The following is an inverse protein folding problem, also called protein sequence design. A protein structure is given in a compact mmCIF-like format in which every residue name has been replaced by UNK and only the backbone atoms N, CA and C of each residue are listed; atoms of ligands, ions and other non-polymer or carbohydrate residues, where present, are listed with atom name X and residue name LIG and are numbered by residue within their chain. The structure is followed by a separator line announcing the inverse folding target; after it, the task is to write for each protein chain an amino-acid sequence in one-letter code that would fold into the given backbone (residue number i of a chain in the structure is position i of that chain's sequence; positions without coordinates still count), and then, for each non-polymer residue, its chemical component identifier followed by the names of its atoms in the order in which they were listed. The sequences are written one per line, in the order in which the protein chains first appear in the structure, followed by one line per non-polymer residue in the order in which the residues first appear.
data_IF_163162028806
#
_entry.id   IF_163162028806
#
_cell.length_a   1.000
_cell.length_b   1.000
_cell.length_c   1.000
_cell.angle_alpha   90.00
_cell.angle_beta   90.00
_cell.angle_gamma   90.00
#
_symmetry.space_group_name_H-M   'P 1'
#
loop_
_entity.id
_entity.type
_entity.pdbx_description
1 polymer ?
#
# COMPACT_ATOMS: atom_id res chain seq x y z
N UNK A 1 32.82 13.43 -61.74
CA UNK A 1 32.98 12.12 -61.54
C UNK A 1 31.24 11.45 -61.00
N UNK A 2 30.49 11.00 -61.53
CA UNK A 2 29.76 10.12 -61.03
C UNK A 2 30.05 8.21 -61.42
N UNK A 3 29.28 7.41 -60.68
CA UNK A 3 27.66 7.37 -59.74
C UNK A 3 28.26 5.86 -59.65
N UNK A 4 27.20 5.74 -58.57
CA UNK A 4 26.19 4.48 -58.27
C UNK A 4 25.58 4.03 -56.75
N UNK A 5 24.21 4.01 -56.63
CA UNK A 5 23.21 3.71 -57.12
C UNK A 5 22.74 2.13 -56.39
N UNK A 6 21.70 2.10 -55.83
CA UNK A 6 21.11 0.50 -56.09
C UNK A 6 19.72 0.81 -55.04
N UNK A 7 18.50 0.79 -55.63
CA UNK A 7 17.17 0.62 -55.17
C UNK A 7 17.28 -0.99 -55.14
N UNK A 8 16.16 -1.61 -54.55
CA UNK A 8 15.45 -2.99 -54.36
C UNK A 8 14.31 -2.89 -53.51
N UNK A 9 13.03 -2.48 -53.86
CA UNK A 9 12.48 -3.29 -53.58
C UNK A 9 11.88 -4.73 -53.89
N UNK A 10 11.17 -5.47 -52.94
CA UNK A 10 10.09 -6.83 -53.29
C UNK A 10 9.28 -7.07 -51.94
N UNK A 11 8.01 -7.06 -52.74
CA UNK A 11 6.66 -7.76 -51.58
C UNK A 11 6.93 -9.08 -51.63
N UNK A 12 6.19 -10.07 -51.30
CA UNK A 12 4.30 -10.48 -51.93
C UNK A 12 3.12 -10.48 -50.85
N UNK A 13 2.37 -10.32 -52.23
CA UNK A 13 0.73 -11.07 -52.09
C UNK A 13 0.84 -11.77 -50.99
N UNK A 14 -0.69 -11.65 -50.65
CA UNK A 14 -1.96 -12.57 -50.98
C UNK A 14 -3.19 -12.45 -50.25
N UNK A 15 -3.94 -12.53 -50.64
CA UNK A 15 -5.71 -12.38 -50.28
C UNK A 15 -5.85 -13.82 -49.71
N UNK A 16 -6.78 -14.13 -48.74
CA UNK A 16 -7.64 -15.19 -48.23
C UNK A 16 -9.13 -14.39 -48.56
N UNK A 17 -10.07 -14.81 -49.08
CA UNK A 17 -11.70 -14.64 -49.14
C UNK A 17 -11.90 -15.70 -48.41
N UNK A 18 -13.31 -15.44 -47.04
CA UNK A 18 -13.91 -16.44 -47.32
C UNK A 18 -15.57 -15.85 -47.28
N UNK A 19 -16.79 -16.11 -48.30
CA UNK A 19 -17.78 -16.19 -48.56
C UNK A 19 -18.68 -16.66 -47.35
N UNK A 20 -19.38 -16.05 -46.50
CA UNK A 20 -20.66 -16.35 -47.30
C UNK A 20 -21.18 -17.77 -47.48
N UNK A 21 -22.86 -17.93 -47.17
CA UNK A 21 -23.87 -17.81 -46.48
C UNK A 21 -24.44 -18.62 -45.76
N UNK A 22 -25.84 -18.86 -45.76
CA UNK A 22 -26.00 -19.31 -44.43
C UNK A 22 -27.24 -20.58 -44.47
N UNK A 23 -28.13 -20.80 -43.34
CA UNK A 23 -29.30 -22.01 -43.79
C UNK A 23 -30.22 -21.57 -42.66
N UNK A 24 -31.64 -21.18 -42.99
CA UNK A 24 -32.65 -21.24 -42.50
C UNK A 24 -33.64 -22.29 -42.27
N UNK A 25 -34.50 -22.71 -41.68
CA UNK A 25 -35.60 -23.53 -41.50
C UNK A 25 -35.95 -24.13 -40.39
N UNK A 26 -36.85 -24.22 -39.31
CA UNK A 26 -38.11 -24.16 -38.90
C UNK A 26 -38.69 -25.88 -39.08
N UNK A 27 -39.29 -25.99 -38.46
CA UNK A 27 -40.60 -26.25 -37.74
C UNK A 27 -40.99 -28.08 -38.00
N UNK A 28 -40.92 -28.74 -37.10
CA UNK A 28 -42.13 -29.26 -36.72
C UNK A 28 -42.29 -29.88 -35.02
N UNK A 29 -42.66 -29.98 -33.98
CA UNK A 29 -44.20 -30.55 -33.39
C UNK A 29 -44.40 -31.82 -33.35
N UNK A 30 -43.35 -32.32 -31.52
CA UNK A 30 -44.33 -33.71 -31.29
C UNK A 30 -44.72 -33.40 -29.97
N UNK A 31 -46.07 -33.09 -29.53
CA UNK A 31 -46.87 -33.19 -28.18
C UNK A 31 -45.90 -34.41 -27.34
N UNK A 32 -46.02 -34.17 -26.06
CA UNK A 32 -46.53 -34.65 -24.84
C UNK A 32 -45.93 -33.80 -24.06
N UNK A 33 -47.62 -34.05 -23.02
CA UNK A 33 -48.43 -33.37 -21.89
C UNK A 33 -46.97 -33.75 -21.11
N UNK A 34 -47.64 -32.78 -19.30
CA UNK A 34 -47.80 -33.32 -18.26
C UNK A 34 -46.37 -32.87 -18.09
N UNK A 35 -46.08 -31.22 -16.97
CA UNK A 35 -45.86 -31.18 -15.49
C UNK A 35 -45.94 -29.69 -15.25
N UNK A 36 -46.38 -29.33 -14.13
CA UNK A 36 -46.20 -27.86 -14.01
C UNK A 36 -45.36 -27.72 -13.44
N UNK A 37 -44.22 -26.52 -13.36
CA UNK A 37 -43.28 -26.72 -12.80
C UNK A 37 -44.03 -25.85 -11.68
N UNK A 38 -43.13 -26.08 -10.09
CA UNK A 38 -43.83 -25.04 -8.95
C UNK A 38 -43.35 -23.72 -8.31
N UNK A 39 -44.28 -22.87 -8.33
CA UNK A 39 -43.80 -21.61 -7.94
C UNK A 39 -42.44 -21.08 -6.92
N UNK A 40 -41.66 -20.63 -7.69
CA UNK A 40 -40.11 -19.84 -6.75
C UNK A 40 -40.90 -18.89 -5.90
N UNK A 41 -41.19 -19.83 -4.67
CA UNK A 41 -41.07 -19.10 -3.52
C UNK A 41 -39.32 -18.11 -3.11
N UNK A 42 -39.16 -17.59 -2.86
CA UNK A 42 -37.84 -16.29 -2.31
C UNK A 42 -37.64 -16.96 -0.86
N UNK A 43 -36.54 -17.67 -0.90
CA UNK A 43 -35.78 -17.96 0.11
C UNK A 43 -35.57 -16.96 1.12
N UNK A 44 -36.29 -16.73 1.85
CA UNK A 44 -36.29 -15.37 3.18
C UNK A 44 -35.73 -16.70 4.84
N UNK A 45 -34.17 -16.38 4.90
CA UNK A 45 -33.97 -15.89 6.16
C UNK A 45 -33.86 -17.16 6.75
N UNK A 46 -32.87 -17.48 8.04
CA UNK A 46 -32.27 -16.69 9.46
C UNK A 46 -31.49 -17.39 9.99
N UNK A 47 -30.71 -17.35 10.79
CA UNK A 47 -29.95 -16.19 11.74
C UNK A 47 -29.00 -16.74 12.47
N UNK A 48 -27.89 -16.02 13.01
CA UNK A 48 -27.37 -16.02 14.26
C UNK A 48 -27.11 -14.29 14.07
N UNK A 49 -27.97 -13.29 14.40
CA UNK A 49 -27.87 -12.27 15.22
C UNK A 49 -27.86 -12.52 16.59
N UNK A 50 -26.42 -11.61 17.01
CA UNK A 50 -26.44 -10.80 18.20
C UNK A 50 -25.11 -9.94 18.65
N UNK A 51 -25.56 -8.77 18.69
CA UNK A 51 -24.60 -7.92 19.53
C UNK A 51 -24.10 -6.94 18.41
N UNK A 52 -23.97 -5.27 18.03
CA UNK A 52 -24.63 -4.15 18.70
C UNK A 52 -25.56 -3.31 18.12
N UNK A 53 -26.83 -2.97 18.28
CA UNK A 53 -26.94 -1.51 18.04
C UNK A 53 -26.14 -0.54 19.12
N UNK A 54 -25.36 0.33 18.11
CA UNK A 54 -24.66 1.68 19.16
C UNK A 54 -24.62 2.50 17.47
N UNK A 55 -24.85 3.64 18.00
CA UNK A 55 -25.79 4.80 17.12
C UNK A 55 -24.59 5.35 15.96
N UNK A 56 -25.63 6.10 15.21
CA UNK A 56 -25.33 6.96 14.18
C UNK A 56 -24.49 8.32 15.36
N UNK A 57 -23.59 8.19 16.03
CA UNK A 57 -22.85 9.01 16.71
C UNK A 57 -21.23 8.43 16.49
N UNK A 58 -20.51 8.10 16.48
CA UNK A 58 -19.33 7.35 16.57
C UNK A 58 -18.86 8.81 15.84
N UNK A 59 -18.73 8.64 14.18
CA UNK A 59 -18.63 9.71 13.31
C UNK A 59 -18.72 11.33 14.04
N UNK A 60 -19.75 11.61 14.64
CA UNK A 60 -19.89 13.15 14.96
C UNK A 60 -18.55 12.96 16.38
N UNK A 61 -18.58 12.17 17.27
CA UNK A 61 -17.81 12.44 18.25
C UNK A 61 -16.41 12.11 18.01
N UNK A 62 -16.08 11.45 17.18
CA UNK A 62 -14.97 11.51 16.63
C UNK A 62 -14.33 12.36 15.96
N UNK A 63 -14.97 13.05 15.34
CA UNK A 63 -14.71 14.41 15.20
C UNK A 63 -14.85 15.40 16.13
N UNK A 64 -15.03 15.68 16.71
CA UNK A 64 -15.92 16.69 18.22
C UNK A 64 -14.07 16.38 19.08
N UNK A 65 -14.45 14.87 19.74
CA UNK A 65 -12.64 14.87 20.53
C UNK A 65 -10.96 14.95 19.32
N UNK A 66 -11.49 14.89 17.88
CA UNK A 66 -10.53 15.56 17.59
C UNK A 66 -10.00 16.74 17.10
N UNK A 67 -11.07 17.86 16.94
CA UNK A 67 -11.34 19.13 17.20
C UNK A 67 -11.10 19.81 18.46
N UNK A 68 -11.23 18.79 19.71
CA UNK A 68 -10.91 19.45 21.23
C UNK A 68 -9.47 18.38 21.72
N UNK A 69 -8.99 17.95 20.84
CA UNK A 69 -7.40 17.63 21.06
C UNK A 69 -6.74 18.81 20.23
N UNK A 70 -7.13 19.12 18.53
CA UNK A 70 -6.43 20.02 18.19
C UNK A 70 -6.61 21.55 18.18
N UNK A 71 -7.93 21.85 19.10
CA UNK A 71 -7.91 22.97 19.16
C UNK A 71 -7.21 23.81 20.82
N UNK A 72 -6.23 22.58 21.70
CA UNK A 72 -5.73 23.38 22.52
C UNK A 72 -4.17 23.23 21.41
N UNK A 73 -3.81 22.74 20.82
CA UNK A 73 -2.51 22.42 20.13
C UNK A 73 -2.35 23.62 18.98
N UNK A 74 -3.62 24.32 18.69
CA UNK A 74 -4.05 25.44 17.63
C UNK A 74 -3.64 26.60 18.54
N UNK A 75 -3.70 27.03 19.39
CA UNK A 75 -3.51 28.42 20.24
C UNK A 75 -2.18 28.75 21.07
N UNK A 76 -1.31 27.79 21.14
CA UNK A 76 -0.11 28.19 21.73
C UNK A 76 1.10 28.60 20.44
N UNK A 77 0.50 30.28 19.64
CA UNK A 77 1.72 30.50 19.35
C UNK A 77 2.13 32.03 20.94
N UNK A 78 3.14 31.26 21.31
CA UNK A 78 3.95 31.61 22.16
C UNK A 78 5.74 31.23 22.23
N UNK A 79 6.14 32.05 21.50
CA UNK A 79 8.01 31.55 20.96
C UNK A 79 8.53 31.01 22.73
N UNK A 80 8.43 29.92 23.04
CA UNK A 80 9.63 29.49 23.71
C UNK A 80 9.82 28.00 23.26
N UNK A 81 11.07 27.79 23.54
CA UNK A 81 12.00 26.88 22.88
C UNK A 81 11.66 25.12 23.11
N UNK A 82 11.65 24.80 21.50
CA UNK A 82 12.12 23.60 21.21
C UNK A 82 12.01 22.48 22.70
N UNK A 83 11.40 21.98 23.55
CA UNK A 83 11.88 20.23 23.78
C UNK A 83 11.57 19.86 22.90
N UNK A 84 13.10 19.36 21.93
CA UNK A 84 13.05 18.54 21.35
C UNK A 84 11.94 16.78 21.13
N UNK A 85 11.92 16.34 22.65
CA UNK A 85 11.20 15.65 22.48
C UNK A 85 9.26 16.09 22.53
N UNK A 86 8.92 17.28 22.83
CA UNK A 86 7.53 17.68 22.28
C UNK A 86 7.21 17.44 20.52
N UNK A 87 8.02 17.84 20.13
CA UNK A 87 7.68 17.75 18.38
C UNK A 87 7.56 16.08 17.95
N UNK A 88 8.61 15.36 18.63
CA UNK A 88 8.07 13.79 18.08
C UNK A 88 7.04 13.63 18.51
N UNK A 89 7.31 13.77 20.08
CA UNK A 89 5.87 13.01 20.76
C UNK A 89 4.40 13.37 20.23
N UNK A 90 4.04 14.95 19.32
CA UNK A 90 2.92 15.43 18.68
C UNK A 90 2.93 14.48 17.18
N UNK A 91 4.36 14.55 16.53
CA UNK A 91 4.00 13.64 15.22
C UNK A 91 3.55 12.38 15.58
N UNK A 92 3.70 11.64 16.27
CA UNK A 92 3.73 10.25 16.28
C UNK A 92 1.99 9.68 17.20
N UNK A 93 1.51 11.14 18.26
CA UNK A 93 0.66 11.43 18.31
C UNK A 93 -0.58 11.25 16.82
N UNK A 94 -0.10 12.42 16.10
CA UNK A 94 -0.74 12.51 14.93
C UNK A 94 -0.74 11.54 13.74
N UNK A 95 0.47 10.56 14.35
CA UNK A 95 0.30 9.02 13.23
C UNK A 95 -0.33 8.22 13.76
N UNK A 96 -0.68 8.20 15.29
CA UNK A 96 -1.81 6.95 15.73
C UNK A 96 -3.35 7.59 15.26
N UNK A 97 -3.38 9.07 15.53
CA UNK A 97 -5.05 9.33 14.90
C UNK A 97 -5.09 9.24 13.77
N UNK A 98 -3.97 9.59 12.69
CA UNK A 98 -4.17 9.61 11.28
C UNK A 98 -4.81 8.29 10.63
N UNK A 99 -3.34 7.11 11.13
CA UNK A 99 -3.98 5.49 11.09
C UNK A 99 -5.14 4.52 11.50
N UNK A 100 -5.91 5.62 12.61
CA UNK A 100 -7.10 5.46 12.68
C UNK A 100 -8.09 5.82 11.91
N UNK A 101 -8.05 7.25 11.11
CA UNK A 101 -8.31 7.49 10.33
C UNK A 101 -8.34 6.73 9.03
N UNK A 102 -7.34 6.53 8.58
CA UNK A 102 -6.72 5.78 7.41
C UNK A 102 -7.73 4.33 6.91
N UNK A 103 -7.88 3.55 8.41
CA UNK A 103 -8.57 2.56 8.78
C UNK A 103 -9.92 2.49 8.43
N UNK A 104 -10.59 3.91 8.86
CA UNK A 104 -12.27 4.09 8.95
C UNK A 104 -12.12 4.20 7.34
N UNK A 105 -11.74 5.10 6.78
CA UNK A 105 -11.57 5.18 5.51
C UNK A 105 -12.08 4.30 4.72
N UNK A 106 -10.73 2.87 4.47
CA UNK A 106 -11.14 1.39 3.89
C UNK A 106 -12.54 1.15 4.52
N UNK A 107 -12.38 0.83 5.94
CA UNK A 107 -13.68 -0.04 6.00
C UNK A 107 -14.86 1.27 5.57
N UNK A 108 -15.04 2.11 5.34
CA UNK A 108 -16.41 2.86 5.13
C UNK A 108 -16.18 3.94 4.13
N UNK A 109 -16.03 3.98 3.10
CA UNK A 109 -16.04 5.42 2.69
C UNK A 109 -17.05 6.15 2.39
N UNK A 110 -18.26 5.80 2.81
CA UNK A 110 -19.51 7.22 2.31
C UNK A 110 -19.09 8.36 3.55
N UNK A 111 -18.32 8.39 4.39
CA UNK A 111 -17.89 9.11 5.03
C UNK A 111 -16.50 10.22 4.66
N UNK A 112 -16.01 9.87 3.07
CA UNK A 112 -14.83 10.34 2.28
C UNK A 112 -15.06 12.06 2.34
N UNK A 113 -15.48 12.56 2.32
CA UNK A 113 -15.80 14.04 2.38
C UNK A 113 -15.50 14.82 4.11
N UNK A 114 -16.18 14.16 5.16
CA UNK A 114 -16.11 14.04 6.76
C UNK A 114 -14.10 14.25 6.85
N UNK A 115 -13.45 13.26 6.19
CA UNK A 115 -12.12 12.46 6.11
C UNK A 115 -11.53 13.70 5.58
N UNK A 116 -11.71 13.57 4.04
CA UNK A 116 -10.92 14.44 3.43
C UNK A 116 -10.82 15.90 4.31
N UNK A 117 -12.06 16.59 5.07
CA UNK A 117 -11.56 18.21 5.43
C UNK A 117 -10.59 17.82 6.96
N UNK A 118 -10.71 16.54 7.38
CA UNK A 118 -9.74 15.96 8.52
C UNK A 118 -8.34 16.03 8.45
N UNK A 119 -8.28 15.56 6.94
CA UNK A 119 -6.72 15.30 6.73
C UNK A 119 -6.14 16.51 5.58
N UNK A 120 -7.06 17.29 5.29
CA UNK A 120 -6.71 18.70 5.04
C UNK A 120 -6.02 19.76 6.08
N UNK A 121 -7.20 19.32 7.10
CA UNK A 121 -6.18 19.67 8.53
C UNK A 121 -4.95 19.20 9.04
N UNK A 122 -4.89 17.76 8.78
CA UNK A 122 -3.66 17.70 9.26
C UNK A 122 -2.16 18.01 8.21
N UNK A 123 -2.65 18.18 6.67
CA UNK A 123 -1.94 18.69 5.94
C UNK A 123 -1.39 20.28 6.01
N UNK A 124 -2.07 21.35 6.53
CA UNK A 124 -1.69 22.54 6.61
C UNK A 124 -0.67 22.85 7.80
N UNK A 125 -0.99 21.73 9.37
CA UNK A 125 -0.01 21.66 9.99
C UNK A 125 1.32 21.03 9.72
N UNK A 126 1.19 19.81 9.15
CA UNK A 126 2.63 19.16 8.80
C UNK A 126 3.98 19.41 7.35
N UNK A 127 2.44 20.68 6.71
CA UNK A 127 3.23 21.77 5.65
C UNK A 127 4.21 22.75 6.19
N UNK A 128 3.65 23.16 7.09
CA UNK A 128 4.31 24.24 7.80
C UNK A 128 5.32 23.47 8.77
N UNK A 129 5.45 22.68 9.15
CA UNK A 129 6.09 21.81 10.32
C UNK A 129 7.50 21.61 9.38
N UNK A 130 7.02 21.01 8.28
CA UNK A 130 8.15 20.35 7.42
C UNK A 130 9.05 21.52 6.93
N UNK A 131 8.02 23.13 6.28
CA UNK A 131 8.85 23.65 6.01
C UNK A 131 9.77 24.74 6.97
N UNK A 132 9.63 24.68 7.93
CA UNK A 132 10.49 25.45 9.07
C UNK A 132 12.29 24.98 8.99
N UNK A 133 12.95 25.85 9.00
CA UNK A 133 14.52 26.16 9.05
C UNK A 133 15.41 24.94 9.61
N UNK A 134 14.46 24.45 10.73
CA UNK A 134 15.23 23.58 12.08
C UNK A 134 16.20 22.58 11.04
N UNK A 135 17.54 22.26 11.55
CA UNK A 135 18.14 21.21 11.24
C UNK A 135 18.69 20.43 12.33
N UNK A 136 18.35 20.48 13.02
CA UNK A 136 18.51 19.29 14.37
C UNK A 136 18.53 18.09 14.48
N UNK A 137 18.90 16.78 13.99
CA UNK A 137 18.94 15.35 13.94
C UNK A 137 17.06 15.25 14.86
N UNK A 138 16.83 15.38 15.71
CA UNK A 138 15.59 15.14 16.51
C UNK A 138 14.25 15.81 15.43
N UNK A 139 14.40 16.94 15.28
CA UNK A 139 13.41 17.25 14.45
C UNK A 139 13.65 17.16 12.62
N UNK A 140 14.94 16.49 12.10
CA UNK A 140 14.98 15.81 10.94
C UNK A 140 13.92 14.67 10.75
N UNK A 141 14.20 13.49 12.23
CA UNK A 141 13.29 12.77 12.49
C UNK A 141 11.36 12.99 12.56
N UNK A 142 11.13 13.87 13.53
CA UNK A 142 9.90 14.41 13.48
C UNK A 142 9.18 15.21 12.18
N UNK A 143 10.24 15.75 11.45
CA UNK A 143 9.68 16.21 9.96
C UNK A 143 9.53 14.95 9.01
N UNK A 144 10.91 13.38 9.35
CA UNK A 144 10.14 12.97 8.16
C UNK A 144 9.13 11.71 8.44
N UNK A 145 8.57 12.14 9.62
CA UNK A 145 7.59 11.85 10.08
C UNK A 145 6.34 12.34 9.38
N UNK A 146 6.29 13.57 9.86
CA UNK A 146 5.35 14.47 8.83
C UNK A 146 5.25 14.54 7.64
N UNK A 147 6.71 14.32 6.70
CA UNK A 147 6.53 14.02 5.25
C UNK A 147 5.61 13.01 4.99
N UNK A 148 5.83 11.67 5.70
CA UNK A 148 5.49 10.39 5.65
C UNK A 148 3.73 10.39 5.66
N UNK A 149 3.57 11.57 6.54
CA UNK A 149 1.75 11.74 6.91
C UNK A 149 1.25 12.54 5.97
N UNK A 150 2.15 13.47 5.47
CA UNK A 150 1.25 14.33 4.15
C UNK A 150 1.36 13.18 2.69
N UNK A 151 1.83 12.30 2.48
CA UNK A 151 2.26 11.64 2.01
C UNK A 151 0.86 10.79 1.61
N UNK A 152 0.77 9.94 3.07
CA UNK A 152 -0.42 9.66 2.80
C UNK A 152 -1.77 9.88 3.03
N UNK A 153 -1.57 11.10 3.32
CA UNK A 153 -3.00 11.83 3.03
C UNK A 153 -3.37 12.52 1.62
N UNK A 154 -2.17 12.72 0.81
CA UNK A 154 -2.58 12.81 -0.45
C UNK A 154 -3.06 11.69 -1.15
N UNK A 155 -2.72 10.22 -0.61
CA UNK A 155 -2.73 9.06 -1.38
C UNK A 155 -3.89 8.50 -1.07
N UNK A 156 -4.19 8.95 -0.10
CA UNK A 156 -5.92 8.47 0.58
C UNK A 156 -6.94 9.58 -0.12
N UNK A 157 -6.68 10.81 -0.98
CA UNK A 157 -7.38 11.52 -1.30
C UNK A 157 -7.02 12.03 -2.82
N UNK A 158 -6.41 10.97 -3.09
CA UNK A 158 -6.01 10.41 -4.55
C UNK A 158 -5.03 11.17 -5.22
N UNK A 159 -4.62 12.16 -4.75
CA UNK A 159 -3.43 13.23 -5.34
C UNK A 159 -2.39 12.47 -5.70
N UNK A 160 -1.72 11.67 -6.02
CA UNK A 160 -0.37 10.52 -6.33
C UNK A 160 0.90 11.13 -6.65
N UNK A 161 0.46 12.58 -7.47
CA UNK A 161 1.53 13.07 -7.77
C UNK A 161 1.96 13.78 -6.34
N UNK A 162 1.57 14.87 -5.44
CA UNK A 162 2.13 14.68 -4.33
C UNK A 162 2.06 14.48 -3.18
N UNK A 163 1.41 12.66 -3.09
CA UNK A 163 1.95 11.71 -2.46
C UNK A 163 3.11 11.34 -3.03
N UNK A 164 3.07 10.60 -3.89
CA UNK A 164 5.14 10.72 -4.68
C UNK A 164 6.02 11.63 -4.14
N UNK A 165 6.05 12.96 -4.07
CA UNK A 165 6.97 14.16 -3.67
C UNK A 165 7.31 13.83 -2.21
N UNK A 166 5.99 14.03 -1.30
CA UNK A 166 5.84 13.69 0.31
C UNK A 166 6.81 12.55 0.56
N UNK A 167 6.46 11.22 -0.29
CA UNK A 167 7.16 10.12 -0.12
C UNK A 167 8.68 10.10 -0.50
N UNK A 168 9.28 10.52 -1.59
CA UNK A 168 10.38 11.08 -1.51
C UNK A 168 11.08 11.82 -1.17
N UNK A 169 10.31 13.28 -0.30
CA UNK A 169 11.37 13.92 0.47
C UNK A 169 11.68 13.40 2.46
N UNK A 170 10.35 11.57 2.57
CA UNK A 170 10.45 11.19 3.84
C UNK A 170 11.47 10.06 3.92
N UNK A 171 11.68 9.64 2.47
CA UNK A 171 12.60 8.98 2.39
C UNK A 171 14.02 9.65 2.87
N UNK A 172 14.28 9.93 1.69
CA UNK A 172 15.36 11.29 1.93
C UNK A 172 16.01 11.84 3.73
N UNK A 173 15.06 11.84 4.27
CA UNK A 173 15.07 12.62 5.79
C UNK A 173 15.19 11.53 6.11
N UNK A 174 14.46 10.10 6.33
CA UNK A 174 14.31 8.73 7.34
C UNK A 174 16.13 8.30 6.57
N UNK A 175 16.40 8.78 5.34
CA UNK A 175 17.68 7.87 5.04
C UNK A 175 18.97 8.81 5.83
N UNK A 176 18.81 9.88 5.62
CA UNK A 176 19.53 10.74 6.58
C UNK A 176 19.70 10.29 8.01
N UNK A 177 18.61 10.27 8.68
CA UNK A 177 18.69 9.90 10.26
C UNK A 177 19.27 8.50 10.62
N UNK A 178 19.38 7.53 9.33
CA UNK A 178 19.36 6.11 9.13
C UNK A 178 21.04 6.15 8.85
N UNK A 179 21.43 7.40 8.01
CA UNK A 179 23.15 7.24 8.22
C UNK A 179 24.00 7.71 9.51
N UNK A 180 22.92 8.49 10.29
CA UNK A 180 23.26 8.87 11.76
C UNK A 180 23.46 8.20 12.53
N UNK A 181 22.50 6.95 12.53
CA UNK A 181 22.68 5.56 13.27
C UNK A 181 22.11 4.55 12.57
N UNK A 182 22.75 3.91 11.98
CA UNK A 182 22.61 3.07 11.26
C UNK A 182 21.92 1.66 11.70
N UNK A 183 22.33 1.32 13.18
CA UNK A 183 21.85 0.16 13.63
C UNK A 183 20.31 0.05 14.17
N UNK A 184 19.75 1.35 14.25
CA UNK A 184 18.22 1.49 14.78
C UNK A 184 17.33 1.15 13.85
N UNK A 185 17.04 -0.19 14.20
CA UNK A 185 15.82 -1.09 12.91
C UNK A 185 14.79 -0.53 12.71
N UNK A 186 14.09 0.39 13.40
CA UNK A 186 13.17 1.52 13.07
C UNK A 186 12.90 2.51 12.59
N UNK A 187 14.29 2.83 12.24
CA UNK A 187 14.77 4.00 10.92
C UNK A 187 14.86 3.04 9.77
N UNK A 188 15.55 2.22 9.66
CA UNK A 188 15.77 1.19 9.01
C UNK A 188 13.93 0.85 8.02
N UNK A 189 13.22 0.12 9.19
CA UNK A 189 12.12 -0.04 8.44
C UNK A 189 11.12 1.38 8.01
N UNK A 190 11.25 2.33 8.28
CA UNK A 190 10.59 3.42 7.81
C UNK A 190 11.05 4.14 6.73
N UNK A 191 12.42 4.03 6.69
CA UNK A 191 13.42 4.40 5.39
C UNK A 191 13.12 3.67 4.33
N UNK A 192 12.54 2.06 4.42
CA UNK A 192 12.25 0.88 3.33
C UNK A 192 10.48 1.46 3.03
N UNK A 193 10.23 1.73 4.04
CA UNK A 193 8.85 2.12 3.86
C UNK A 193 8.46 2.90 3.16
N UNK A 194 9.23 4.07 2.89
CA UNK A 194 9.01 5.40 2.03
C UNK A 194 9.28 4.20 0.40
N UNK A 195 10.40 3.82 0.54
CA UNK A 195 10.88 3.31 -0.80
C UNK A 195 9.63 2.34 -1.63
N UNK A 196 9.09 1.49 -0.41
CA UNK A 196 7.68 0.82 -0.82
C UNK A 196 6.26 1.62 -1.45
N UNK A 197 5.88 2.98 -0.43
CA UNK A 197 5.36 3.79 -0.74
C UNK A 197 5.75 4.63 -2.45
N UNK A 198 6.68 4.90 -2.36
CA UNK A 198 6.88 5.24 -3.66
C UNK A 198 6.98 4.35 -4.86
N UNK A 199 6.84 3.38 -5.05
CA UNK A 199 7.05 2.39 -6.21
C UNK A 199 5.14 1.84 -6.03
N UNK A 200 4.36 1.84 -4.78
CA UNK A 200 3.36 1.72 -5.13
C UNK A 200 2.47 2.48 -5.10
N UNK A 201 2.58 4.06 -4.90
CA UNK A 201 1.73 5.72 -6.04
C UNK A 201 2.54 5.37 -7.58
N UNK A 202 3.75 5.10 -7.69
CA UNK A 202 4.23 5.17 -9.18
C UNK A 202 3.45 4.22 -10.09
N UNK A 203 3.42 2.72 -9.60
CA UNK A 203 2.38 1.92 -9.58
C UNK A 203 1.16 2.20 -10.14
N UNK A 204 0.50 2.66 -8.90
CA UNK A 204 -0.83 3.32 -9.67
C UNK A 204 -1.04 4.14 -10.22
N UNK A 205 -0.33 5.41 -10.19
CA UNK A 205 0.07 6.37 -11.83
C UNK A 205 -0.11 5.75 -12.76
N UNK A 206 0.57 4.22 -13.29
CA UNK A 206 0.94 3.85 -14.48
C UNK A 206 2.17 4.03 -14.52
N UNK A 207 2.87 4.42 -13.94
CA UNK A 207 4.83 4.94 -14.22
C UNK A 207 5.37 3.47 -13.36
N UNK A 208 5.23 2.34 -13.78
CA UNK A 208 5.85 1.08 -14.05
C UNK A 208 7.18 0.95 -13.65
N UNK A 209 7.86 1.57 -14.52
CA UNK A 209 9.37 1.54 -14.73
C UNK A 209 9.89 2.13 -13.42
N UNK A 210 9.21 2.97 -12.68
CA UNK A 210 9.91 4.32 -11.66
C UNK A 210 9.08 3.33 -10.59
N UNK A 211 8.14 2.80 -10.81
CA UNK A 211 7.61 1.70 -9.86
C UNK A 211 8.51 0.30 -9.47
N UNK A 212 8.98 -0.24 -10.63
CA UNK A 212 10.07 -1.27 -10.44
C UNK A 212 11.44 -1.18 -10.01
N UNK A 213 11.99 0.33 -10.37
CA UNK A 213 13.44 1.09 -9.57
C UNK A 213 13.08 1.02 -8.13
N UNK A 214 12.14 1.77 -7.75
CA UNK A 214 11.95 2.23 -5.97
C UNK A 214 12.11 0.55 -5.40
N UNK A 215 11.40 -0.43 -5.81
CA UNK A 215 11.01 -1.66 -5.48
C UNK A 215 12.46 -2.29 -5.41
N UNK A 216 13.14 -2.42 -6.83
CA UNK A 216 14.68 -3.03 -6.66
C UNK A 216 15.71 -2.52 -5.84
N UNK A 217 15.65 -1.11 -5.67
CA UNK A 217 16.37 -0.33 -4.72
C UNK A 217 15.93 -0.58 -3.15
N UNK A 218 14.72 -1.35 -2.88
CA UNK A 218 14.29 -1.51 -1.48
C UNK A 218 14.56 -2.94 -1.29
N UNK A 219 15.09 -3.65 -2.49
CA UNK A 219 15.54 -5.23 -2.33
C UNK A 219 16.42 -5.39 -1.74
N UNK A 220 17.67 -4.45 -3.19
CA UNK A 220 18.64 -4.29 -3.13
C UNK A 220 19.42 -4.24 -1.24
N UNK A 221 18.78 -2.83 -0.93
CA UNK A 221 18.55 -2.47 0.62
C UNK A 221 18.94 -3.65 1.30
N UNK A 222 17.31 -4.01 1.23
CA UNK A 222 17.12 -5.17 2.10
C UNK A 222 18.14 -6.59 2.04
N UNK A 223 18.78 -6.63 1.12
CA UNK A 223 19.86 -7.75 0.69
C UNK A 223 20.80 -7.51 1.50
N UNK A 224 21.48 -5.99 1.47
CA UNK A 224 22.80 -5.35 2.16
C UNK A 224 22.80 -5.32 3.54
N UNK A 225 21.82 -5.46 4.22
CA UNK A 225 21.53 -5.39 5.32
C UNK A 225 22.51 -5.74 6.60
N UNK A 226 22.95 -4.81 7.21
CA UNK A 226 23.81 -5.53 8.86
C UNK A 226 23.61 -5.72 9.86
N UNK A 227 21.90 -5.36 9.72
CA UNK A 227 20.94 -5.57 11.33
C UNK A 227 20.72 -7.13 11.53
N UNK A 228 21.16 -6.78 13.10
CA UNK A 228 20.91 -8.43 13.71
C UNK A 228 19.27 -9.00 13.64
N UNK A 229 19.38 -9.62 12.74
CA UNK A 229 17.86 -10.47 12.75
C UNK A 229 17.14 -10.70 14.20
N UNK A 230 17.00 -10.46 14.82
CA UNK A 230 16.00 -10.78 16.13
C UNK A 230 14.79 -10.22 16.03
N UNK A 231 13.85 -10.66 16.72
CA UNK A 231 12.62 -10.49 16.95
C UNK A 231 12.25 -8.75 17.00
N UNK A 232 13.06 -7.98 17.40
CA UNK A 232 12.61 -6.17 16.81
C UNK A 232 12.63 -6.32 15.48
N UNK A 233 13.95 -6.96 14.74
CA UNK A 233 14.09 -6.83 13.28
C UNK A 233 12.82 -7.44 12.70
N UNK A 234 12.76 -8.53 12.86
CA UNK A 234 11.55 -9.56 12.26
C UNK A 234 10.31 -8.47 12.47
N UNK A 235 9.65 -7.92 13.71
CA UNK A 235 8.47 -7.34 13.95
C UNK A 235 8.38 -5.82 13.14
N UNK A 236 9.71 -5.52 13.24
CA UNK A 236 10.09 -3.89 12.83
C UNK A 236 9.78 -3.91 11.51
N UNK A 237 10.37 -5.01 10.60
CA UNK A 237 10.27 -4.82 8.77
C UNK A 237 8.97 -5.54 8.44
N UNK A 238 8.07 -6.79 9.65
CA UNK A 238 6.93 -7.45 8.98
C UNK A 238 5.98 -6.54 7.66
N UNK A 239 5.64 -5.62 8.26
CA UNK A 239 4.42 -5.29 7.79
C UNK A 239 5.43 -4.58 5.80
N UNK A 240 6.24 -3.76 6.15
CA UNK A 240 6.92 -3.33 4.90
C UNK A 240 7.63 -4.71 3.82
N UNK A 241 7.66 -6.04 4.38
CA UNK A 241 8.24 -6.97 3.50
C UNK A 241 6.82 -7.83 3.70
N UNK A 242 5.79 -7.60 3.76
CA UNK A 242 3.87 -7.82 2.84
C UNK A 242 4.29 -6.77 1.92
N UNK A 243 4.18 -5.92 2.39
CA UNK A 243 4.30 -4.57 1.37
C UNK A 243 5.13 -4.72 -0.32
N UNK A 244 6.17 -5.24 0.03
CA UNK A 244 7.05 -5.31 -1.13
C UNK A 244 6.72 -6.49 -1.44
N UNK A 245 6.73 -7.63 -0.96
CA UNK A 245 6.29 -8.78 -1.40
C UNK A 245 4.85 -8.56 -2.50
N UNK A 246 3.55 -8.01 -2.18
CA UNK A 246 2.82 -7.91 -2.46
C UNK A 246 2.66 -7.01 -3.76
N UNK A 247 3.92 -5.92 -3.89
CA UNK A 247 3.86 -5.03 -5.00
C UNK A 247 5.01 -5.34 -6.22
N UNK A 248 5.65 -6.64 -5.42
CA UNK A 248 6.51 -7.36 -6.52
C UNK A 248 5.69 -8.61 -7.40
N UNK A 249 4.55 -8.96 -6.74
CA UNK A 249 3.47 -9.86 -7.69
C UNK A 249 3.00 -8.75 -8.57
N UNK A 250 1.95 -7.46 -8.46
CA UNK A 250 1.62 -6.67 -9.20
C UNK A 250 2.26 -6.27 -10.39
N UNK A 251 3.71 -6.05 -10.16
CA UNK A 251 4.86 -5.95 -10.71
C UNK A 251 5.21 -6.89 -11.62
N UNK A 252 4.64 -7.89 -11.48
CA UNK A 252 5.32 -9.87 -12.07
C UNK A 252 6.74 -9.56 -12.25
N UNK A 253 7.63 -9.01 -10.96
CA UNK A 253 8.87 -9.19 -10.98
C UNK A 253 8.91 -10.56 -9.83
N UNK A 254 8.35 -11.50 -10.39
CA UNK A 254 8.19 -12.92 -9.81
C UNK A 254 9.31 -13.32 -9.07
N UNK A 255 10.48 -13.62 -9.93
CA UNK A 255 11.84 -13.63 -9.43
C UNK A 255 12.28 -12.95 -8.32
N UNK A 256 12.65 -11.79 -7.84
CA UNK A 256 12.57 -10.63 -6.87
C UNK A 256 11.54 -11.12 -5.91
N UNK A 257 10.48 -10.92 -6.37
CA UNK A 257 8.87 -10.92 -5.43
C UNK A 257 9.46 -12.52 -4.27
N UNK A 258 10.00 -13.57 -4.70
CA UNK A 258 10.10 -14.64 -4.28
C UNK A 258 11.65 -14.41 -3.18
N UNK A 259 11.88 -13.74 -3.20
CA UNK A 259 13.34 -13.60 -2.28
C UNK A 259 12.61 -12.66 -1.26
N UNK A 260 11.67 -11.54 -1.88
CA UNK A 260 10.80 -10.86 -0.26
C UNK A 260 9.87 -11.90 0.41
N UNK A 261 9.49 -12.81 -0.28
CA UNK A 261 8.13 -13.60 0.38
C UNK A 261 8.91 -14.71 1.17
N UNK A 262 10.08 -15.25 0.81
CA UNK A 262 10.78 -15.98 1.45
C UNK A 262 11.35 -15.41 2.93
N UNK A 263 11.73 -14.32 3.08
CA UNK A 263 12.26 -13.35 4.40
C UNK A 263 10.59 -12.88 4.78
N UNK A 264 9.55 -12.55 4.26
CA UNK A 264 8.36 -12.30 4.69
C UNK A 264 7.77 -13.39 5.74
N UNK A 265 7.99 -14.52 4.75
CA UNK A 265 7.90 -16.12 5.87
C UNK A 265 8.59 -16.71 6.89
N UNK A 266 9.66 -16.42 6.60
CA UNK A 266 10.85 -16.16 7.45
C UNK A 266 10.39 -15.45 9.43
N UNK A 267 9.78 -14.19 8.89
CA UNK A 267 10.03 -13.18 10.06
C UNK A 267 8.19 -13.30 10.58
N UNK A 268 7.87 -13.98 9.82
CA UNK A 268 6.24 -14.26 10.54
C UNK A 268 6.39 -15.57 11.18
N UNK A 269 7.19 -16.32 10.88
CA UNK A 269 7.46 -17.90 11.34
C UNK A 269 8.32 -17.64 13.07
N UNK A 270 9.00 -16.59 12.74
CA UNK A 270 10.04 -15.95 14.07
C UNK A 270 9.14 -15.22 15.16
N UNK A 271 8.60 -14.87 14.42
CA UNK A 271 7.11 -13.78 15.44
C UNK A 271 6.31 -14.88 16.08
N UNK A 272 5.75 -15.52 15.06
CA UNK A 272 5.02 -17.08 16.03
C UNK A 272 5.62 -17.60 16.83
N UNK A 273 6.59 -18.24 16.57
CA UNK A 273 7.51 -18.95 17.57
C UNK A 273 7.65 -18.43 19.04
N UNK A 274 7.94 -17.24 18.96
CA UNK A 274 8.11 -16.63 20.18
C UNK A 274 6.40 -16.19 20.96
N UNK A 275 5.69 -15.75 20.35
CA UNK A 275 4.52 -15.33 20.35
C UNK A 275 3.25 -16.60 19.84
N UNK A 276 2.96 -17.56 20.54
CA UNK A 276 2.40 -18.69 19.44
C UNK A 276 0.62 -18.54 20.00
N UNK A 277 0.16 -18.14 20.92
CA UNK A 277 -0.64 -17.93 21.37
C UNK A 277 -1.46 -16.63 21.03
N UNK A 278 -0.38 -15.81 20.26
CA UNK A 278 -1.15 -14.46 19.19
C UNK A 278 -1.40 -14.70 17.73
N UNK A 279 -2.86 -14.96 17.81
CA UNK A 279 -3.69 -15.19 16.69
C UNK A 279 -3.50 -14.93 15.46
N UNK A 280 -3.16 -13.25 15.30
CA UNK A 280 -2.97 -12.24 14.85
C UNK A 280 -1.66 -12.43 13.78
N UNK A 281 -0.61 -12.85 14.59
CA UNK A 281 0.67 -13.82 13.64
C UNK A 281 0.70 -14.82 13.47
N UNK A 282 -0.40 -16.06 14.09
CA UNK A 282 -0.80 -16.64 13.63
C UNK A 282 -1.14 -16.79 12.12
N UNK A 283 -2.32 -16.15 11.83
CA UNK A 283 -2.79 -15.49 10.91
C UNK A 283 -1.75 -15.31 9.37
N UNK A 284 -1.33 -14.36 9.92
CA UNK A 284 0.11 -13.22 9.20
C UNK A 284 0.72 -14.67 8.73
N UNK A 285 1.77 -15.78 9.27
CA UNK A 285 2.14 -16.36 9.28
C UNK A 285 1.39 -17.24 8.08
N UNK A 286 0.37 -17.45 8.24
CA UNK A 286 -0.75 -18.42 7.34
C UNK A 286 -0.30 -17.71 6.07
N UNK A 287 -0.57 -16.87 5.90
CA UNK A 287 -1.05 -15.84 4.55
C UNK A 287 0.25 -15.31 3.80
N UNK A 288 2.09 -15.30 4.62
CA UNK A 288 3.15 -15.41 4.57
C UNK A 288 3.27 -16.33 3.60
N UNK A 289 2.92 -18.09 4.37
CA UNK A 289 3.61 -19.06 3.85
C UNK A 289 2.48 -19.21 2.11
N UNK A 290 1.35 -19.07 1.98
CA UNK A 290 0.49 -18.33 1.20
C UNK A 290 1.02 -17.62 -0.22
N UNK A 291 1.16 -16.79 -0.02
CA UNK A 291 2.24 -15.67 -0.37
C UNK A 291 3.44 -16.41 -1.55
N UNK A 292 4.10 -16.96 -0.14
CA UNK A 292 5.28 -17.69 -1.35
C UNK A 292 5.24 -18.75 -2.03
N UNK A 293 4.26 -19.81 -1.63
CA UNK A 293 3.88 -20.70 -2.77
C UNK A 293 3.43 -20.18 -3.64
N UNK A 294 2.40 -19.22 -3.80
CA UNK A 294 2.03 -18.41 -4.82
C UNK A 294 3.11 -17.54 -6.10
N UNK A 295 4.06 -16.89 -5.56
CA UNK A 295 4.78 -16.50 -6.22
C UNK A 295 5.67 -17.57 -6.94
N UNK A 296 6.17 -18.91 -6.18
CA UNK A 296 6.93 -20.11 -6.92
C UNK A 296 6.09 -20.67 -7.29
N UNK A 297 4.74 -20.64 -7.48
CA UNK A 297 4.11 -21.36 -8.75
C UNK A 297 4.21 -20.44 -10.00
N UNK A 298 3.74 -18.82 -9.59
CA UNK A 298 4.25 -17.83 -11.08
C UNK A 298 5.56 -17.97 -11.53
N UNK A 299 6.64 -18.16 -10.91
CA UNK A 299 7.80 -18.60 -11.11
C UNK A 299 7.86 -19.32 -12.43
N UNK A 300 7.34 -20.38 -11.69
CA UNK A 300 8.06 -22.28 -12.61
C UNK A 300 7.04 -22.06 -13.91
N UNK A 301 5.44 -21.02 -13.35
CA UNK A 301 5.05 -21.02 -15.03
C UNK A 301 5.90 -19.83 -16.29
N UNK A 302 6.35 -18.79 -15.56
CA UNK A 302 7.37 -18.42 -16.66
C UNK A 302 8.05 -18.91 -17.29
N UNK A 303 8.88 -20.14 -16.19
CA UNK A 303 10.01 -20.67 -16.62
C UNK A 303 9.43 -22.03 -17.60
N UNK A 304 8.24 -22.43 -17.86
CA UNK A 304 8.11 -22.99 -18.95
C UNK A 304 7.21 -22.47 -20.02
N UNK A 305 7.16 -21.15 -20.52
CA UNK A 305 7.00 -20.42 -21.69
C UNK A 305 7.80 -20.16 -22.86
#
# INVERSE_FOLDING_TARGET
MSPLGMAGLMAPRRRRRCRLKPSDGTAAITLHQSDEPPPLEPSRASSLLGRWLVPLGTGMLLGAAILAVARPVFVATDADQDSVGEGLLKTQQLDSLFRVIESQLQEDSSHLASYRKLLDTFLVYDRQYVAQASVNPATRLAKAYAAKRIGHCYQAIGELEGACEYYRQSRDLFGACLQADPKLVELYSLWLNAHAQIAYVEFARGNVRSAESEFRTALHVLQESTLVPDFEYHNSLFPELKLLAQLGLELKLYAESLQVAERLALSAKKLTDRSPQDAELARDAVDAERYLNLVSSLLAQQGNQ
#
